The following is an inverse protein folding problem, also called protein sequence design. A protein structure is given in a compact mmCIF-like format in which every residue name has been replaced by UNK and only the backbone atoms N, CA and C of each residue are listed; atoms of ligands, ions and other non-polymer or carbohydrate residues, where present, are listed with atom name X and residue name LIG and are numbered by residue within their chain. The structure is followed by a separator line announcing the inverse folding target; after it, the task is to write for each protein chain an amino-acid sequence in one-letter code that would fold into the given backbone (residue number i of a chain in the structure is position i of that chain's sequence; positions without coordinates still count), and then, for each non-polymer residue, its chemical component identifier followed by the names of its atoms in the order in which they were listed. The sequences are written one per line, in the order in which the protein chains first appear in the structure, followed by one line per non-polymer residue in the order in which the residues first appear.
data_IF_808091428322
#
_entry.id   IF_808091428322
#
_cell.length_a   1.000
_cell.length_b   1.000
_cell.length_c   1.000
_cell.angle_alpha   90.00
_cell.angle_beta   90.00
_cell.angle_gamma   90.00
#
_symmetry.space_group_name_H-M   'P 1'
#
loop_
_entity.id
_entity.type
_entity.pdbx_description
1 polymer ?
#
# COMPACT_ATOMS: atom_id res chain seq x y z
N UNK A 1 13.57 -19.37 -7.34
CA UNK A 1 12.67 -20.98 -6.49
C UNK A 1 14.13 -21.75 -6.43
N UNK A 2 15.36 -21.97 -7.34
CA UNK A 2 16.17 -22.78 -6.42
C UNK A 2 16.85 -21.76 -5.27
N UNK A 3 17.24 -20.76 -5.24
CA UNK A 3 17.69 -19.62 -4.40
C UNK A 3 16.88 -19.59 -2.75
N UNK A 4 15.49 -20.49 -2.98
CA UNK A 4 15.06 -20.14 -1.51
C UNK A 4 14.59 -21.41 -1.27
N UNK A 5 15.03 -22.74 -2.20
CA UNK A 5 14.90 -23.95 -1.75
C UNK A 5 16.26 -24.35 -1.14
N UNK A 6 17.36 -24.11 -1.83
CA UNK A 6 18.25 -24.07 -0.96
C UNK A 6 18.56 -23.56 0.79
N UNK A 7 17.86 -22.97 1.00
CA UNK A 7 17.65 -22.18 2.35
C UNK A 7 16.74 -22.62 2.95
N UNK A 8 15.75 -23.57 2.39
CA UNK A 8 14.97 -23.92 3.07
C UNK A 8 15.14 -25.78 3.31
N UNK A 9 14.44 -26.58 4.61
CA UNK A 9 15.02 -27.83 4.84
C UNK A 9 13.80 -28.31 3.70
N UNK A 10 14.75 -29.62 3.09
CA UNK A 10 14.38 -30.43 2.32
C UNK A 10 12.75 -30.90 1.70
N UNK A 11 12.04 -30.57 2.98
CA UNK A 11 10.43 -31.32 3.14
C UNK A 11 9.34 -30.09 3.14
N UNK A 12 10.03 -28.50 2.05
CA UNK A 12 8.66 -27.56 2.03
C UNK A 12 8.71 -26.96 0.35
N UNK A 13 9.29 -27.92 -0.59
CA UNK A 13 9.37 -27.07 -1.87
C UNK A 13 7.70 -26.72 -2.52
N UNK A 14 6.83 -27.03 -1.64
CA UNK A 14 5.19 -26.97 -2.17
C UNK A 14 5.35 -25.42 -1.47
N UNK A 15 5.66 -25.14 -0.03
CA UNK A 15 4.99 -23.51 0.27
C UNK A 15 5.92 -23.02 -0.14
N UNK A 16 7.17 -23.17 -0.69
CA UNK A 16 8.08 -22.04 -1.18
C UNK A 16 7.30 -21.26 -2.65
N UNK A 17 6.70 -22.36 -3.42
CA UNK A 17 5.71 -22.11 -4.79
C UNK A 17 4.49 -20.71 -4.28
N UNK A 18 3.87 -21.19 -2.68
CA UNK A 18 3.01 -20.78 -2.19
C UNK A 18 3.24 -19.30 -1.81
N UNK A 19 4.39 -19.58 -0.74
CA UNK A 19 4.88 -17.82 -0.53
C UNK A 19 5.50 -17.09 -2.21
N UNK A 20 6.48 -17.73 -2.79
CA UNK A 20 6.72 -17.17 -3.75
C UNK A 20 5.27 -15.79 -4.44
N UNK A 21 4.20 -17.11 -4.40
CA UNK A 21 3.32 -16.76 -5.14
C UNK A 21 2.82 -15.01 -4.73
N UNK A 22 2.56 -14.97 -3.41
CA UNK A 22 2.48 -13.94 -2.15
C UNK A 22 3.25 -13.09 -2.59
N UNK A 23 4.77 -13.06 -2.95
CA UNK A 23 5.50 -12.36 -3.59
C UNK A 23 5.23 -11.71 -4.67
N UNK A 24 4.07 -12.00 -5.26
CA UNK A 24 4.03 -11.48 -6.72
C UNK A 24 5.03 -12.38 -7.67
N UNK A 25 6.10 -13.69 -7.59
CA UNK A 25 6.72 -14.03 -7.99
C UNK A 25 5.76 -15.62 -8.39
N UNK A 26 5.36 -15.42 -10.12
CA UNK A 26 4.31 -16.48 -9.96
C UNK A 26 4.81 -16.50 -11.64
N UNK A 27 4.36 -17.87 -12.05
CA UNK A 27 4.55 -18.77 -13.86
C UNK A 27 6.14 -18.29 -13.89
N UNK A 28 6.29 -17.59 -15.12
CA UNK A 28 7.80 -17.51 -15.55
C UNK A 28 8.63 -16.80 -14.70
N UNK A 29 8.84 -15.64 -14.04
CA UNK A 29 9.12 -15.11 -12.79
C UNK A 29 9.50 -15.50 -11.83
N UNK A 30 9.44 -16.77 -11.51
CA UNK A 30 10.05 -17.66 -10.53
C UNK A 30 11.18 -18.53 -11.19
N UNK A 31 11.07 -18.44 -12.41
CA UNK A 31 12.87 -19.15 -12.82
C UNK A 31 13.80 -17.79 -13.51
N UNK A 32 13.19 -16.69 -13.43
CA UNK A 32 13.96 -15.27 -13.90
C UNK A 32 15.16 -15.07 -12.88
N UNK A 33 16.44 -15.19 -13.47
CA UNK A 33 17.67 -14.58 -13.31
C UNK A 33 17.53 -13.62 -12.03
N UNK A 34 17.87 -13.86 -11.07
CA UNK A 34 18.42 -12.66 -10.13
C UNK A 34 19.18 -11.19 -10.43
N UNK A 35 19.61 -11.57 -11.46
CA UNK A 35 20.48 -10.43 -12.06
C UNK A 35 19.06 -9.34 -12.44
N UNK A 36 18.13 -9.81 -12.82
CA UNK A 36 17.49 -9.56 -14.19
C UNK A 36 16.11 -8.99 -13.54
N UNK A 37 16.19 -9.06 -11.79
CA UNK A 37 15.21 -8.54 -11.02
C UNK A 37 15.48 -6.97 -10.78
N UNK A 38 13.95 -5.94 -11.12
CA UNK A 38 14.22 -4.84 -10.58
C UNK A 38 14.45 -4.58 -9.14
N UNK A 39 14.80 -3.64 -8.47
CA UNK A 39 15.37 -3.19 -7.00
C UNK A 39 14.57 -3.53 -5.68
N UNK A 40 12.99 -2.97 -6.21
CA UNK A 40 12.14 -3.94 -5.56
C UNK A 40 11.60 -4.86 -5.42
N UNK A 41 11.59 -6.13 -6.58
CA UNK A 41 11.68 -7.14 -6.66
C UNK A 41 13.18 -7.42 -6.16
N UNK A 42 13.92 -7.47 -5.95
CA UNK A 42 15.29 -7.89 -5.24
C UNK A 42 15.30 -8.10 -3.68
N UNK A 43 14.38 -7.00 -3.25
CA UNK A 43 13.44 -6.48 -1.86
C UNK A 43 12.98 -7.56 -1.24
N UNK A 44 11.67 -7.32 -1.97
CA UNK A 44 10.91 -8.86 -2.11
C UNK A 44 11.37 -10.15 -1.98
N UNK A 45 12.06 -10.57 -2.93
CA UNK A 45 13.07 -11.24 -3.02
C UNK A 45 13.54 -11.74 -1.75
N UNK A 46 14.24 -11.17 -1.22
CA UNK A 46 15.35 -11.40 -0.11
C UNK A 46 14.34 -11.05 1.31
N UNK A 47 13.02 -10.63 1.24
CA UNK A 47 12.37 -10.71 2.45
C UNK A 47 11.27 -12.39 2.38
N UNK A 48 11.09 -12.72 1.47
CA UNK A 48 10.45 -14.02 1.03
C UNK A 48 11.88 -14.66 1.43
N UNK A 49 13.47 -15.37 1.16
CA UNK A 49 13.89 -15.70 1.55
C UNK A 49 14.39 -15.61 3.18
N UNK A 50 14.11 -14.80 3.67
CA UNK A 50 14.34 -14.36 5.16
C UNK A 50 12.98 -14.98 5.68
N UNK A 51 12.02 -14.54 5.03
CA UNK A 51 10.84 -15.79 5.88
C UNK A 51 10.48 -17.07 5.87
N UNK A 52 11.32 -17.49 4.65
CA UNK A 52 11.80 -19.35 4.65
C UNK A 52 12.79 -19.51 5.22
N UNK A 53 13.42 -18.56 5.90
CA UNK A 53 14.51 -19.14 7.19
C UNK A 53 13.74 -19.86 7.93
N UNK A 54 14.42 -21.30 8.61
CA UNK A 54 14.02 -22.07 9.65
C UNK A 54 14.53 -21.13 11.45
N UNK A 55 14.52 -19.47 10.96
CA UNK A 55 14.86 -19.12 12.42
C UNK A 55 13.42 -19.11 13.55
N UNK A 56 14.17 -19.22 14.94
CA UNK A 56 13.22 -19.02 15.93
C UNK A 56 12.58 -17.61 15.86
N UNK A 57 13.47 -16.78 15.58
CA UNK A 57 13.31 -15.42 15.84
C UNK A 57 14.10 -14.42 14.65
N UNK A 58 12.71 -13.81 14.17
CA UNK A 58 13.19 -12.33 13.30
C UNK A 58 13.33 -11.14 13.79
N UNK A 59 14.11 -10.95 13.28
CA UNK A 59 14.29 -9.48 13.79
C UNK A 59 14.03 -8.13 12.21
N UNK A 60 12.91 -7.19 12.39
CA UNK A 60 13.66 -6.76 11.34
C UNK A 60 13.00 -5.30 11.24
N UNK A 61 13.90 -4.04 10.69
CA UNK A 61 14.12 -2.85 11.31
C UNK A 61 13.50 -2.08 9.53
N UNK A 62 12.15 -1.21 9.87
CA UNK A 62 11.31 -0.94 8.76
C UNK A 62 11.15 -1.97 7.58
N UNK A 63 10.75 -3.29 7.56
CA UNK A 63 10.49 -3.47 6.50
C UNK A 63 9.81 -3.82 5.45
N UNK A 64 8.72 -2.28 5.64
CA UNK A 64 7.92 -2.00 4.91
C UNK A 64 8.14 -0.68 3.86
N UNK A 65 9.97 -0.43 4.25
CA UNK A 65 10.53 0.39 3.08
C UNK A 65 10.54 0.24 1.73
N UNK A 66 10.69 0.89 1.18
CA UNK A 66 10.66 0.59 -0.53
C UNK A 66 9.62 -0.37 -1.12
N UNK A 67 8.95 -0.80 -0.46
CA UNK A 67 7.69 -1.52 -0.93
C UNK A 67 6.71 -0.56 -1.52
N UNK A 68 5.69 -1.17 -2.64
CA UNK A 68 4.56 -0.94 -3.19
C UNK A 68 3.34 -1.11 -2.10
N UNK A 69 2.26 -0.89 -2.55
CA UNK A 69 1.41 -0.97 -1.45
C UNK A 69 0.56 -2.75 -1.35
N UNK A 70 0.60 -3.02 -2.51
CA UNK A 70 0.68 -4.47 -2.98
C UNK A 70 1.54 -5.55 -2.27
N UNK A 71 2.88 -4.88 -2.34
CA UNK A 71 4.05 -5.53 -1.85
C UNK A 71 4.41 -5.59 0.14
N UNK A 72 3.84 -4.60 0.31
CA UNK A 72 3.47 -4.22 1.99
C UNK A 72 2.55 -5.19 2.59
N UNK A 73 1.08 -5.27 1.78
CA UNK A 73 -0.04 -6.14 2.25
C UNK A 73 0.46 -8.35 2.11
N UNK A 74 1.55 -7.99 1.41
CA UNK A 74 2.06 -9.37 1.09
C UNK A 74 2.87 -9.80 2.77
N UNK A 75 3.48 -8.71 3.17
CA UNK A 75 4.47 -8.74 4.10
C UNK A 75 3.94 -8.56 5.12
N UNK A 76 2.73 -8.24 5.61
CA UNK A 76 1.91 -8.38 6.47
C UNK A 76 1.57 -9.77 6.71
N UNK A 77 1.01 -10.08 5.63
CA UNK A 77 0.35 -12.03 5.79
C UNK A 77 1.50 -12.84 5.97
N UNK A 78 2.61 -12.69 5.59
CA UNK A 78 3.65 -13.59 5.21
C UNK A 78 4.25 -13.86 6.87
N UNK A 79 4.09 -12.60 7.30
CA UNK A 79 4.67 -12.23 8.80
C UNK A 79 3.31 -12.52 9.92
N UNK A 80 1.65 -12.36 9.55
CA UNK A 80 0.96 -13.48 10.09
C UNK A 80 1.03 -14.63 10.35
N UNK A 81 1.24 -15.26 9.51
CA UNK A 81 1.31 -16.75 9.23
C UNK A 81 2.71 -17.19 9.59
N UNK A 82 3.88 -16.52 10.01
CA UNK A 82 5.24 -16.50 10.73
C UNK A 82 4.68 -17.71 11.55
N UNK A 83 5.47 -18.89 11.90
CA UNK A 83 5.00 -19.63 13.51
C UNK A 83 6.43 -19.04 14.57
N UNK A 84 7.73 -18.48 13.97
CA UNK A 84 8.58 -18.11 15.17
C UNK A 84 8.00 -16.57 15.67
N UNK A 85 9.15 -16.02 16.30
CA UNK A 85 9.13 -14.58 16.87
C UNK A 85 9.18 -13.79 15.85
N UNK A 86 8.69 -12.59 15.64
CA UNK A 86 9.25 -11.58 15.07
C UNK A 86 8.92 -10.31 16.07
N UNK A 87 10.75 -9.25 16.09
CA UNK A 87 10.59 -7.97 16.31
C UNK A 87 10.43 -7.51 15.59
N UNK A 88 9.78 -6.59 15.32
CA UNK A 88 9.86 -5.53 14.13
C UNK A 88 9.24 -3.85 14.73
N UNK A 89 10.52 -3.21 14.01
CA UNK A 89 10.42 -1.81 14.36
C UNK A 89 10.11 -0.64 13.11
N UNK A 90 9.15 -0.15 13.20
CA UNK A 90 8.71 0.22 12.41
C UNK A 90 7.89 1.69 12.38
N UNK A 91 7.71 2.64 11.68
CA UNK A 91 7.30 4.03 11.68
C UNK A 91 5.37 3.53 10.51
N UNK A 92 5.32 2.59 10.39
CA UNK A 92 3.73 2.52 9.94
C UNK A 92 2.87 1.96 10.78
N UNK A 93 2.11 2.71 11.03
CA UNK A 93 0.95 2.58 12.15
C UNK A 93 -0.15 1.12 11.72
N UNK A 94 -0.78 1.37 10.48
CA UNK A 94 -1.09 0.23 9.95
C UNK A 94 -0.86 -1.20 9.94
N UNK A 95 0.42 -1.18 9.26
CA UNK A 95 1.54 -1.97 9.28
C UNK A 95 1.56 -3.29 11.08
N UNK A 96 1.97 -1.89 11.62
CA UNK A 96 2.40 -2.16 13.45
C UNK A 96 0.97 -2.84 13.98
N UNK A 97 -0.25 -2.40 13.26
CA UNK A 97 -1.55 -2.60 13.94
C UNK A 97 -2.06 -4.34 13.34
N UNK A 98 -1.61 -4.52 12.18
CA UNK A 98 -2.05 -5.58 11.78
C UNK A 98 -1.08 -6.63 12.27
N UNK A 99 0.12 -6.49 12.33
CA UNK A 99 1.42 -7.29 12.51
C UNK A 99 1.56 -7.57 13.84
N UNK A 100 1.51 -6.66 14.95
CA UNK A 100 2.23 -7.16 16.39
C UNK A 100 1.14 -7.28 17.31
N UNK A 101 0.77 -7.80 17.95
CA UNK A 101 0.30 -8.61 19.29
C UNK A 101 0.75 -8.50 20.70
N UNK A 102 2.20 -7.11 20.58
CA UNK A 102 2.88 -7.25 21.63
C UNK A 102 3.41 -5.30 21.64
N UNK A 103 3.75 -4.22 22.32
CA UNK A 103 4.60 -2.98 21.95
C UNK A 103 5.31 -2.92 23.12
N UNK A 104 6.43 -2.57 22.59
CA UNK A 104 7.69 -2.22 23.35
C UNK A 104 7.76 -0.73 23.27
N UNK A 105 7.20 -0.13 24.09
CA UNK A 105 8.09 1.27 24.47
C UNK A 105 9.20 1.49 25.31
N UNK A 106 10.17 2.13 24.24
CA UNK A 106 11.29 2.77 25.22
C UNK A 106 11.48 4.50 25.28
N UNK A 107 11.53 4.81 26.25
CA UNK A 107 11.14 6.15 26.50
C UNK A 107 11.88 6.76 27.63
N UNK A 108 12.91 7.98 27.60
CA UNK A 108 13.63 8.21 28.50
C UNK A 108 14.32 7.21 29.11
N UNK A 109 14.82 5.93 28.33
CA UNK A 109 15.84 4.76 28.86
C UNK A 109 14.71 3.99 29.86
N UNK A 110 13.52 4.00 29.85
CA UNK A 110 13.08 3.14 30.56
C UNK A 110 11.92 2.05 29.40
N UNK A 111 12.08 0.77 29.62
CA UNK A 111 11.34 -0.23 28.63
C UNK A 111 9.99 -0.34 29.04
N UNK A 112 8.90 -0.10 28.55
CA UNK A 112 7.70 -0.87 28.84
C UNK A 112 6.76 -1.71 28.18
N UNK A 113 6.47 -2.75 28.75
CA UNK A 113 5.65 -3.64 27.65
C UNK A 113 4.14 -3.67 27.94
N UNK A 114 3.61 -3.37 26.51
CA UNK A 114 2.29 -3.55 26.70
C UNK A 114 1.77 -5.17 25.99
N UNK A 115 1.12 -5.59 26.22
CA UNK A 115 -0.04 -6.83 25.30
C UNK A 115 -0.76 -6.12 24.78
N UNK A 116 -0.85 -6.35 23.36
CA UNK A 116 -2.20 -5.81 22.72
C UNK A 116 -1.39 -5.21 21.57
N UNK A 117 -2.27 -4.93 20.14
CA UNK A 117 -1.91 -4.88 19.10
C UNK A 117 -1.51 -3.26 19.17
N UNK A 118 -1.21 -2.39 18.31
CA UNK A 118 -0.60 -1.21 18.23
C UNK A 118 -1.90 -0.48 18.30
N UNK A 119 -2.95 -0.26 18.09
CA UNK A 119 -4.35 0.14 18.48
C UNK A 119 -4.68 0.49 19.67
N UNK A 120 -4.46 -0.80 20.55
CA UNK A 120 -4.61 -0.99 21.80
C UNK A 120 -3.87 -0.04 22.60
N UNK A 121 -2.53 0.16 22.42
CA UNK A 121 -1.91 0.56 23.19
C UNK A 121 -1.68 1.97 22.53
N UNK A 122 -2.41 2.46 21.92
CA UNK A 122 -2.24 4.08 21.94
C UNK A 122 -3.83 5.01 22.69
N UNK A 123 -4.69 3.99 22.24
CA UNK A 123 -5.86 3.87 23.63
C UNK A 123 -5.60 4.34 24.72
N UNK A 124 -4.57 2.70 25.55
CA UNK A 124 -4.18 3.07 26.89
C UNK A 124 -2.97 4.39 26.93
N UNK A 125 -2.44 4.61 26.05
CA UNK A 125 -1.55 5.73 26.51
C UNK A 125 -2.42 7.54 26.17
N UNK A 126 -3.34 7.12 25.58
CA UNK A 126 -3.95 8.66 25.83
C UNK A 126 -5.01 8.41 26.90
N UNK A 127 -5.56 7.07 27.46
CA UNK A 127 -5.78 7.20 28.81
C UNK A 127 -4.70 7.42 30.10
N UNK A 128 -3.74 7.09 30.02
CA UNK A 128 -2.53 7.74 31.02
C UNK A 128 -2.28 9.07 30.92
N UNK A 129 -2.27 9.94 29.64
CA UNK A 129 -2.31 10.98 29.36
C UNK A 129 -3.35 12.05 30.21
N UNK A 130 -4.63 11.32 30.34
CA UNK A 130 -5.98 12.21 30.70
C UNK A 130 -6.10 11.75 32.55
N UNK A 131 -5.14 10.84 32.60
CA UNK A 131 -5.48 10.38 34.17
C UNK A 131 -4.15 11.08 35.08
N UNK A 132 -2.79 11.19 34.07
CA UNK A 132 -1.87 11.91 34.99
C UNK A 132 -2.04 13.32 34.81
N UNK A 133 -3.39 14.16 33.95
CA UNK A 133 -3.18 15.70 33.99
C UNK A 133 -4.17 16.23 34.55
N UNK A 134 -4.08 15.86 36.10
CA UNK A 134 -4.93 16.14 37.09
C UNK A 134 -6.80 16.07 36.48
N UNK A 135 -7.61 16.11 37.73
CA UNK A 135 -9.22 15.88 37.84
C UNK A 135 -10.33 17.01 37.82
N UNK A 136 -11.56 17.75 37.54
CA UNK A 136 -12.35 17.53 38.06
C UNK A 136 -13.79 18.07 36.88
N UNK A 137 -14.87 17.38 37.02
CA UNK A 137 -15.66 17.94 36.62
C UNK A 137 -15.95 17.40 34.84
N UNK A 138 -17.07 16.32 35.05
CA UNK A 138 -17.99 16.38 34.31
C UNK A 138 -18.99 15.75 35.35
N UNK A 139 -19.54 15.97 36.40
CA UNK A 139 -20.21 14.73 37.25
C UNK A 139 -21.41 15.54 36.87
N UNK A 140 -22.32 14.20 36.44
CA UNK A 140 -23.87 14.28 36.68
C UNK A 140 -24.44 14.45 34.74
N UNK A 141 -25.09 13.80 34.43
CA UNK A 141 -26.17 13.01 34.93
C UNK A 141 -26.16 11.93 33.90
N UNK A 142 -26.44 10.46 34.73
CA UNK A 142 -27.86 9.86 34.94
C UNK A 142 -28.84 9.76 33.67
N UNK A 143 -28.83 8.59 33.18
CA UNK A 143 -30.21 7.50 33.41
C UNK A 143 -30.06 6.18 32.65
N UNK A 144 -30.20 5.04 33.47
CA UNK A 144 -30.78 3.75 33.58
C UNK A 144 -30.55 3.16 32.13
N UNK A 145 -29.65 2.03 32.05
CA UNK A 145 -30.37 0.92 31.81
C UNK A 145 -31.26 0.29 30.32
N UNK A 146 -30.43 -0.15 29.86
CA UNK A 146 -31.21 -1.27 29.01
C UNK A 146 -32.79 -2.15 28.90
N UNK A 147 -33.58 -1.98 28.20
CA UNK A 147 -33.93 -3.42 28.27
C UNK A 147 -34.70 -3.29 26.38
N UNK A 148 -34.36 -4.56 26.25
CA UNK A 148 -34.83 -4.90 24.66
C UNK A 148 -36.38 -4.97 25.09
N UNK A 149 -36.86 -4.90 23.63
CA UNK A 149 -37.87 -5.84 22.99
C UNK A 149 -38.42 -5.22 21.73
N UNK A 150 -38.47 -6.00 20.83
CA UNK A 150 -39.44 -6.35 19.99
C UNK A 150 -40.27 -5.37 19.04
N UNK A 151 -40.53 -5.83 17.64
CA UNK A 151 -42.29 -5.25 16.83
C UNK A 151 -42.06 -4.10 16.46
N UNK A 152 -42.88 -3.59 15.51
CA UNK A 152 -43.21 -4.23 14.14
C UNK A 152 -44.08 -3.12 13.69
N UNK A 153 -44.04 -3.39 12.18
CA UNK A 153 -45.16 -2.82 11.34
C UNK A 153 -45.90 -1.43 11.12
N UNK A 154 -45.40 -0.82 9.91
CA UNK A 154 -46.77 -0.17 9.40
C UNK A 154 -46.89 1.16 9.46
N UNK A 155 -46.89 1.85 8.18
CA UNK A 155 -47.84 3.01 7.87
C UNK A 155 -48.18 4.06 8.39
N UNK A 156 -47.96 5.82 7.52
CA UNK A 156 -49.40 6.13 7.91
C UNK A 156 -48.39 7.50 6.61
N UNK A 157 -49.72 7.75 5.48
CA UNK A 157 -49.58 8.63 5.04
C UNK A 157 -49.90 10.05 5.84
N UNK A 158 -50.62 11.07 5.12
CA UNK A 158 -51.79 11.46 4.38
C UNK A 158 -51.17 12.21 3.01
N UNK A 159 -52.26 11.69 1.65
CA UNK A 159 -53.61 11.86 2.08
C UNK A 159 -53.46 14.23 1.61
N UNK A 160 -53.61 14.08 0.46
CA UNK A 160 -55.10 13.84 -1.19
C UNK A 160 -54.67 15.24 -1.87
N UNK A 161 -55.09 15.37 -3.04
CA UNK A 161 -56.16 14.99 -3.57
C UNK A 161 -56.21 15.37 -5.11
N UNK A 162 -56.28 14.89 -6.21
CA UNK A 162 -58.09 14.89 -7.07
C UNK A 162 -57.67 16.13 -7.75
N UNK A 163 -57.71 15.48 -9.62
CA UNK A 163 -58.87 15.51 -10.01
C UNK A 163 -58.75 14.41 -11.83
N UNK A 164 -58.94 13.21 -12.27
CA UNK A 164 -59.62 13.01 -12.81
C UNK A 164 -59.83 13.62 -14.31
N UNK A 165 -59.76 13.00 -15.42
CA UNK A 165 -61.22 11.68 -16.17
C UNK A 165 -60.20 11.17 -17.47
N UNK A 166 -60.10 9.81 -17.66
CA UNK A 166 -61.57 9.29 -18.48
C UNK A 166 -60.76 9.34 -20.36
N UNK A 167 -60.40 7.70 -20.74
CA UNK A 167 -61.19 7.51 -22.67
C UNK A 167 -60.77 7.98 -22.93
N UNK A 168 -60.14 7.36 -24.13
CA UNK A 168 -61.03 6.92 -25.25
C UNK A 168 -59.73 5.92 -26.17
N UNK A 169 -59.89 4.56 -26.86
CA UNK A 169 -59.34 4.10 -27.95
C UNK A 169 -60.62 4.11 -28.90
N UNK A 170 -60.37 4.42 -30.47
CA UNK A 170 -60.68 3.24 -30.95
C UNK A 170 -60.30 3.11 -32.26
N UNK A 171 -60.82 2.12 -33.19
CA UNK A 171 -59.58 1.38 -34.23
C UNK A 171 -59.56 1.73 -35.70
N UNK A 172 -58.34 0.85 -36.45
CA UNK A 172 -58.82 1.00 -37.58
C UNK A 172 -59.31 1.90 -38.74
N UNK A 173 -58.40 1.76 -40.15
CA UNK A 173 -57.57 1.41 -41.03
C UNK A 173 -56.83 2.09 -42.01
N UNK A 174 -56.24 1.78 -43.32
CA UNK A 174 -54.45 1.86 -43.78
C UNK A 174 -54.86 3.45 -44.89
N UNK A 175 -53.08 3.83 -44.74
CA UNK A 175 -52.79 4.31 -45.96
C UNK A 175 -51.30 4.73 -46.19
N UNK A 176 -50.72 4.47 -46.95
CA UNK A 176 -49.42 4.16 -47.38
C UNK A 176 -48.18 4.96 -46.94
N UNK A 177 -47.38 4.69 -46.86
CA UNK A 177 -45.37 4.95 -47.00
C UNK A 177 -45.40 6.25 -46.71
N UNK A 178 -44.24 6.31 -45.84
CA UNK A 178 -43.08 6.97 -45.87
C UNK A 178 -42.01 6.45 -44.54
N UNK A 179 -40.81 5.45 -44.81
CA UNK A 179 -40.16 5.27 -43.77
C UNK A 179 -39.20 6.59 -43.50
N UNK A 180 -39.65 7.27 -42.53
CA UNK A 180 -38.38 8.03 -41.58
C UNK A 180 -37.58 7.61 -40.78
N UNK A 181 -36.95 7.20 -40.12
CA UNK A 181 -36.24 6.45 -38.90
C UNK A 181 -35.71 7.51 -38.44
N UNK A 182 -35.69 6.92 -36.81
CA UNK A 182 -35.53 8.42 -36.05
C UNK A 182 -34.02 8.15 -36.10
N UNK A 183 -33.37 9.05 -35.63
CA UNK A 183 -31.74 9.24 -36.08
C UNK A 183 -31.87 9.14 -34.06
N UNK A 184 -30.54 8.50 -33.93
CA UNK A 184 -30.27 8.57 -32.44
C UNK A 184 -28.59 8.60 -32.37
N UNK A 185 -28.27 9.64 -31.56
CA UNK A 185 -26.97 9.99 -31.82
C UNK A 185 -26.24 9.15 -31.30
N UNK A 186 -25.03 9.51 -32.70
CA UNK A 186 -24.13 7.88 -32.75
C UNK A 186 -22.78 9.10 -31.91
N UNK A 187 -22.55 7.97 -30.76
CA UNK A 187 -21.41 8.61 -30.28
C UNK A 187 -19.86 8.64 -31.21
N UNK A 188 -19.68 9.76 -31.09
CA UNK A 188 -18.13 9.56 -32.32
C UNK A 188 -17.22 9.20 -31.33
N UNK A 189 -16.87 8.36 -31.81
CA UNK A 189 -15.43 7.75 -30.98
C UNK A 189 -14.26 8.11 -32.46
N UNK A 190 -13.60 9.35 -31.69
CA UNK A 190 -12.68 9.41 -32.93
C UNK A 190 -11.52 8.21 -33.03
N UNK A 191 -11.58 7.82 -33.93
CA UNK A 191 -10.41 7.01 -34.20
C UNK A 191 -8.85 7.40 -34.38
N UNK A 192 -8.17 7.54 -33.87
CA UNK A 192 -7.13 7.87 -33.48
C UNK A 192 -6.15 7.94 -34.81
N UNK A 193 -5.49 8.49 -35.10
CA UNK A 193 -5.00 8.29 -36.76
C UNK A 193 -3.46 7.58 -36.38
N UNK A 194 -2.98 6.85 -37.20
CA UNK A 194 -1.83 6.11 -37.39
C UNK A 194 -0.60 6.83 -36.69
N UNK A 195 -0.33 8.14 -37.08
CA UNK A 195 0.05 8.88 -36.83
C UNK A 195 0.00 9.33 -35.16
N UNK A 196 -1.05 9.68 -34.78
CA UNK A 196 -1.04 10.24 -33.16
C UNK A 196 -0.69 8.57 -32.19
N UNK A 197 -1.25 7.86 -32.55
CA UNK A 197 -0.69 6.08 -31.97
C UNK A 197 0.63 6.02 -32.07
N UNK A 198 1.41 6.38 -33.15
CA UNK A 198 2.93 6.46 -33.35
C UNK A 198 3.26 7.45 -31.83
N UNK A 199 2.87 8.80 -31.99
CA UNK A 199 3.17 9.52 -31.20
C UNK A 199 2.87 9.30 -29.44
N UNK A 200 2.01 8.99 -29.22
CA UNK A 200 1.23 8.24 -28.25
C UNK A 200 2.20 7.30 -27.36
N UNK A 201 2.32 6.09 -28.23
CA UNK A 201 3.38 4.86 -28.12
C UNK A 201 5.06 5.28 -27.46
N UNK A 202 5.43 6.56 -28.34
CA UNK A 202 7.28 7.42 -28.48
C UNK A 202 6.81 8.21 -27.01
N UNK A 203 5.61 8.65 -26.74
CA UNK A 203 5.62 9.31 -25.47
C UNK A 203 5.65 8.39 -24.31
N UNK A 204 4.76 7.23 -24.54
CA UNK A 204 4.80 6.07 -23.29
C UNK A 204 6.11 5.94 -23.13
N UNK A 205 7.08 5.03 -24.09
CA UNK A 205 8.37 4.63 -23.69
C UNK A 205 9.24 5.69 -23.52
N UNK A 206 9.26 6.91 -23.47
CA UNK A 206 9.67 8.08 -22.77
C UNK A 206 9.88 7.83 -21.63
N UNK A 207 8.52 8.16 -21.17
CA UNK A 207 8.00 8.16 -19.96
C UNK A 207 8.60 7.01 -18.78
N UNK A 208 8.23 5.66 -19.55
CA UNK A 208 8.76 4.57 -18.86
C UNK A 208 10.33 4.22 -18.43
N UNK A 209 10.95 4.80 -19.76
CA UNK A 209 12.10 5.33 -19.64
C UNK A 209 12.59 6.10 -18.65
N UNK A 210 11.78 6.90 -18.24
CA UNK A 210 12.30 8.20 -17.25
C UNK A 210 11.97 7.48 -15.59
N UNK A 211 10.75 6.62 -15.78
CA UNK A 211 10.44 6.06 -14.52
C UNK A 211 12.14 5.22 -14.37
N UNK A 212 12.47 3.80 -15.46
CA UNK A 212 13.29 3.08 -14.68
C UNK A 212 14.77 4.27 -14.59
N UNK A 213 14.71 4.86 -15.26
CA UNK A 213 15.95 6.19 -14.59
C UNK A 213 15.70 6.43 -13.51
N UNK A 214 14.84 7.56 -12.98
CA UNK A 214 14.18 7.34 -11.68
C UNK A 214 14.60 6.37 -10.90
N UNK A 215 14.02 5.17 -10.63
CA UNK A 215 14.55 3.82 -9.91
C UNK A 215 16.05 3.84 -9.50
N UNK A 216 16.63 3.60 -10.73
CA UNK A 216 18.03 3.38 -10.37
C UNK A 216 18.74 4.24 -10.08
N UNK A 217 18.31 5.75 -9.79
CA UNK A 217 19.20 6.69 -9.27
C UNK A 217 18.51 6.74 -8.07
N UNK A 218 17.39 6.20 -7.38
CA UNK A 218 17.43 5.83 -6.22
C UNK A 218 17.97 4.90 -5.74
N UNK A 219 18.31 3.73 -6.53
CA UNK A 219 18.34 2.64 -5.98
C UNK A 219 19.86 2.81 -5.72
N UNK A 220 20.88 4.02 -6.28
CA UNK A 220 22.18 4.32 -6.02
C UNK A 220 22.31 5.34 -4.91
N UNK A 221 21.17 6.16 -4.86
CA UNK A 221 21.28 7.16 -3.37
C UNK A 221 21.05 6.42 -2.19
N UNK A 222 20.38 5.15 -2.17
CA UNK A 222 20.09 4.42 -0.99
C UNK A 222 21.44 3.69 -0.54
N UNK A 223 22.20 2.72 -1.77
CA UNK A 223 23.22 2.36 -1.04
C UNK A 223 24.03 2.87 -0.94
N UNK A 224 24.50 4.12 -1.49
CA UNK A 224 24.99 5.11 -0.52
C UNK A 224 25.08 5.82 0.52
N UNK A 225 23.17 5.48 0.95
CA UNK A 225 23.37 6.35 2.42
C UNK A 225 23.19 4.84 3.22
N UNK A 226 23.05 4.08 3.18
CA UNK A 226 23.60 2.82 3.72
C UNK A 226 24.88 2.39 3.90
N UNK A 227 25.75 2.53 3.25
CA UNK A 227 27.02 2.72 3.36
C UNK A 227 27.60 3.93 4.20
N UNK A 228 26.84 4.99 4.30
CA UNK A 228 27.26 5.86 5.57
C UNK A 228 26.75 5.72 6.69
N UNK A 229 26.05 5.29 6.74
CA UNK A 229 25.27 4.60 8.04
C UNK A 229 25.79 3.52 8.98
N UNK A 230 26.06 2.79 7.85
CA UNK A 230 27.15 1.97 8.21
C UNK A 230 28.36 2.08 8.91
N UNK A 231 29.04 3.05 8.39
CA UNK A 231 30.50 4.04 8.51
C UNK A 231 30.12 4.75 9.76
N UNK A 232 28.70 5.55 9.97
CA UNK A 232 28.60 5.89 11.16
C UNK A 232 28.31 5.66 12.55
N UNK A 233 27.91 3.89 12.28
CA UNK A 233 27.80 3.04 13.16
C UNK A 233 29.15 2.33 13.61
N UNK A 234 30.28 2.43 13.33
CA UNK A 234 31.61 2.00 13.65
C UNK A 234 32.11 2.92 15.25
N UNK A 235 31.58 2.85 15.85
CA UNK A 235 32.18 2.96 17.36
C UNK A 235 33.73 4.14 17.30
N UNK A 236 34.45 3.67 16.69
CA UNK A 236 35.47 4.54 15.82
C UNK A 236 35.26 5.84 15.09
N UNK A 237 34.18 6.22 14.87
CA UNK A 237 33.69 7.16 13.62
C UNK A 237 32.88 7.83 14.47
N UNK A 238 31.84 7.44 14.99
CA UNK A 238 30.67 7.80 16.12
C UNK A 238 30.95 8.68 16.98
N UNK A 239 32.77 8.66 17.71
CA UNK A 239 33.43 9.20 19.23
C UNK A 239 34.42 10.44 18.19
N UNK A 240 34.48 10.38 16.61
CA UNK A 240 35.25 11.23 16.16
C UNK A 240 34.64 12.47 15.11
N UNK A 241 34.24 13.30 15.91
CA UNK A 241 33.28 14.75 15.26
C UNK A 241 33.68 14.82 14.15
N UNK A 242 35.17 15.00 14.07
CA UNK A 242 35.93 15.07 12.95
C UNK A 242 35.57 14.26 11.25
N UNK A 243 35.14 13.02 11.45
CA UNK A 243 34.86 12.29 10.40
C UNK A 243 32.91 12.31 10.58
N UNK A 244 32.51 12.26 11.61
CA UNK A 244 31.18 12.65 11.62
C UNK A 244 30.55 13.68 11.13
N UNK A 245 31.13 14.62 10.81
CA UNK A 245 30.43 16.36 10.49
C UNK A 245 30.24 16.05 8.94
N UNK A 246 31.34 15.24 7.75
CA UNK A 246 31.28 15.47 6.48
C UNK A 246 30.25 14.39 6.31
N UNK A 247 30.50 12.81 6.70
CA UNK A 247 29.22 11.82 7.04
C UNK A 247 28.07 12.47 7.03
N UNK A 248 27.40 13.25 8.25
CA UNK A 248 26.47 13.56 8.17
C UNK A 248 26.07 14.44 7.52
N UNK A 249 26.80 15.38 6.81
CA UNK A 249 26.51 16.59 5.62
C UNK A 249 25.77 15.54 4.24
N UNK A 250 26.63 14.65 3.75
CA UNK A 250 27.02 13.95 2.51
C UNK A 250 25.32 13.03 2.61
N UNK A 251 25.05 12.75 4.38
CA UNK A 251 23.80 11.67 4.16
C UNK A 251 22.50 12.80 4.26
N UNK A 252 22.57 13.58 4.64
CA UNK A 252 21.60 15.31 4.45
C UNK A 252 21.31 15.74 3.27
N UNK A 253 22.57 15.70 2.12
CA UNK A 253 22.34 15.87 1.06
C UNK A 253 21.90 14.67 -0.14
N UNK A 254 21.92 13.73 0.56
CA UNK A 254 21.73 12.42 -0.38
C UNK A 254 19.93 12.18 -0.09
N UNK A 255 19.63 12.48 1.07
CA UNK A 255 18.69 12.53 1.42
C UNK A 255 17.45 13.99 0.85
N UNK A 256 18.06 14.80 0.55
CA UNK A 256 17.76 16.04 -0.22
C UNK A 256 17.31 15.35 -1.69
N UNK A 257 18.57 14.92 -2.38
CA UNK A 257 18.34 13.99 -3.42
C UNK A 257 17.17 13.24 -3.32
N UNK A 258 17.30 12.32 -2.59
CA UNK A 258 16.28 11.46 -2.48
C UNK A 258 15.16 11.41 -2.84
N UNK A 259 14.25 12.68 -2.12
CA UNK A 259 12.95 13.38 -2.37
C UNK A 259 12.86 13.92 -3.49
N UNK A 260 14.07 14.78 -4.44
CA UNK A 260 13.77 15.24 -5.27
C UNK A 260 13.56 14.22 -6.34
N UNK A 261 14.61 13.31 -6.47
CA UNK A 261 14.32 11.83 -7.73
C UNK A 261 13.09 11.12 -7.53
N UNK A 262 12.21 11.12 -5.86
CA UNK A 262 10.83 10.79 -5.81
C UNK A 262 9.57 11.54 -6.24
N UNK A 263 10.12 13.07 -5.81
CA UNK A 263 9.18 13.57 -6.20
C UNK A 263 8.91 13.70 -7.83
N UNK A 264 10.19 13.41 -8.74
CA UNK A 264 10.05 13.27 -10.30
C UNK A 264 9.45 12.21 -10.88
N UNK A 265 9.59 10.71 -9.71
CA UNK A 265 9.09 9.18 -9.95
C UNK A 265 7.87 9.29 -10.35
N UNK A 266 7.14 10.13 -9.00
CA UNK A 266 5.75 10.31 -8.54
C UNK A 266 5.39 10.98 -9.95
N UNK A 267 5.76 12.63 -10.34
CA UNK A 267 5.31 13.06 -11.71
C UNK A 267 5.32 11.91 -12.79
N UNK A 268 6.30 11.59 -13.06
CA UNK A 268 6.20 10.63 -14.46
C UNK A 268 5.49 9.37 -13.89
N UNK A 269 5.11 8.80 -13.06
CA UNK A 269 4.64 8.13 -13.08
C UNK A 269 3.10 7.98 -13.08
N UNK A 270 2.64 9.46 -12.39
CA UNK A 270 1.10 9.77 -12.76
C UNK A 270 0.48 10.18 -14.29
N UNK A 271 1.94 10.58 -15.12
CA UNK A 271 2.20 10.97 -16.63
C UNK A 271 1.64 10.18 -17.19
N UNK A 272 2.31 8.95 -16.82
CA UNK A 272 2.23 7.34 -17.70
C UNK A 272 1.06 6.65 -16.91
N UNK A 273 0.60 7.15 -15.87
CA UNK A 273 -0.65 6.35 -15.98
C UNK A 273 -1.97 7.67 -16.68
N UNK A 274 -2.01 8.09 -16.95
CA UNK A 274 -2.88 9.28 -17.43
C UNK A 274 -2.74 8.65 -18.73
N UNK A 275 -1.90 8.53 -19.56
CA UNK A 275 -1.45 8.23 -21.06
C UNK A 275 -2.18 6.81 -21.20
N UNK A 276 -1.75 5.53 -20.04
CA UNK A 276 -2.25 4.38 -19.75
C UNK A 276 -3.89 4.00 -19.96
N UNK A 277 -4.52 5.19 -19.58
CA UNK A 277 -5.84 5.32 -19.34
C UNK A 277 -6.31 5.86 -20.84
N UNK A 278 -5.53 7.08 -21.57
CA UNK A 278 -6.50 7.20 -23.37
C UNK A 278 -5.67 6.60 -23.62
N UNK A 279 -5.33 5.68 -23.42
CA UNK A 279 -4.81 4.42 -24.68
C UNK A 279 -5.46 3.36 -24.36
N UNK A 280 -6.14 2.89 -23.11
CA UNK A 280 -6.72 1.87 -22.62
C UNK A 280 -8.48 2.39 -22.53
N UNK A 281 -8.74 2.79 -23.16
CA UNK A 281 -10.83 3.23 -23.22
C UNK A 281 -10.68 2.92 -24.86
N UNK A 282 -10.39 2.36 -25.53
CA UNK A 282 -10.32 1.83 -26.91
C UNK A 282 -11.18 0.47 -26.86
#
# INVERSE_FOLDING_TARGET
LQAIESNAPMQEAHRSRDLLGAFLFSGDAVEKPLRVLSGGERTRFRLAQLLFSPANLLVLDEPTNHLDITSRSTVEHALQTYTGTVIVVSHDRVFMENVTNKIIEIDNGVVKVFPGNYREYLAYKESLLTENGNPISKSQSGVSNAKAAKQASAVSAPVTSVTAEVESKPKAQPVAAKHVEPERPLHEHQVLTRDERKALSKQKRALKKGVDEAEAAVEKIENRMQEIDQAMADPKIAVDFSKLAPLTQERETLTKKHEEIIARWEKISAELDVLEKEVGEE
#
